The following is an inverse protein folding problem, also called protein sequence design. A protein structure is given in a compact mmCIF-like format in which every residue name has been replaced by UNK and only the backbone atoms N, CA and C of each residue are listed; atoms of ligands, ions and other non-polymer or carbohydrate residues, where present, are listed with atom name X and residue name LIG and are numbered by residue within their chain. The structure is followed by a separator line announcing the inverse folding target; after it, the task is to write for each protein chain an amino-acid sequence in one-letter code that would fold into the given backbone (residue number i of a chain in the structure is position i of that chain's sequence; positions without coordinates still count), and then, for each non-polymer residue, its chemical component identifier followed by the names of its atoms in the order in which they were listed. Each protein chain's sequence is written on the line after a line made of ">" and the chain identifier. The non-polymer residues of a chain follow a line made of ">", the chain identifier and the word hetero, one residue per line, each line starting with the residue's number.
data_IF_973236609193
#
_entry.id   IF_973236609193
#
_cell.length_a   1.000
_cell.length_b   1.000
_cell.length_c   1.000
_cell.angle_alpha   90.00
_cell.angle_beta   90.00
_cell.angle_gamma   90.00
#
_symmetry.space_group_name_H-M   'P 1'
#
loop_
_entity.id
_entity.type
_entity.pdbx_description
1 polymer ?
#
# COMPACT_ATOMS: atom_id res chain seq x y z
N UNK A 1 39.66 -29.92 -22.65
CA UNK A 1 38.97 -30.01 -21.56
C UNK A 1 38.44 -29.39 -20.44
N UNK A 2 39.73 -29.68 -19.46
CA UNK A 2 39.49 -28.87 -18.18
C UNK A 2 39.60 -27.38 -17.98
N UNK A 3 39.70 -26.47 -19.69
CA UNK A 3 39.63 -25.05 -19.02
C UNK A 3 38.29 -24.67 -19.58
N UNK A 4 37.42 -25.83 -20.59
CA UNK A 4 35.94 -25.27 -21.04
C UNK A 4 35.25 -25.15 -19.45
N UNK A 5 35.61 -26.48 -18.53
CA UNK A 5 34.85 -25.93 -17.03
C UNK A 5 35.07 -25.01 -16.21
N UNK A 6 36.05 -24.38 -15.95
CA UNK A 6 36.74 -23.80 -15.74
C UNK A 6 36.15 -22.29 -16.57
N UNK A 7 35.53 -22.14 -17.15
CA UNK A 7 34.97 -20.84 -18.06
C UNK A 7 33.65 -21.06 -17.96
N UNK A 8 32.78 -22.22 -17.21
CA UNK A 8 31.66 -22.41 -16.97
C UNK A 8 30.98 -22.32 -15.42
N UNK A 9 32.15 -22.46 -14.81
CA UNK A 9 31.58 -21.84 -13.30
C UNK A 9 32.16 -20.13 -12.77
N UNK A 10 32.88 -19.76 -13.37
CA UNK A 10 32.97 -18.19 -13.25
C UNK A 10 32.13 -18.02 -14.30
N UNK A 11 31.59 -17.97 -14.88
CA UNK A 11 29.81 -17.62 -15.35
C UNK A 11 28.88 -17.47 -14.63
N UNK A 12 29.13 -19.00 -14.22
CA UNK A 12 27.88 -19.07 -13.30
C UNK A 12 27.35 -18.47 -11.39
N UNK A 13 28.89 -17.58 -11.17
CA UNK A 13 29.30 -16.90 -9.91
C UNK A 13 29.61 -15.42 -10.25
N UNK A 14 28.94 -15.19 -11.30
CA UNK A 14 28.63 -13.26 -11.18
C UNK A 14 27.80 -13.25 -10.10
N UNK A 15 27.99 -13.39 -8.56
CA UNK A 15 27.34 -12.86 -7.39
C UNK A 15 27.40 -10.73 -8.03
N UNK A 16 26.48 -10.62 -8.34
CA UNK A 16 26.23 -9.18 -8.95
C UNK A 16 27.30 -8.07 -8.07
N UNK A 17 28.53 -7.89 -8.94
CA UNK A 17 29.79 -7.33 -8.26
C UNK A 17 29.04 -5.54 -8.05
N UNK A 18 28.44 -5.54 -6.86
CA UNK A 18 28.12 -3.99 -6.50
C UNK A 18 29.09 -3.47 -6.90
N UNK A 19 28.63 -2.23 -8.06
CA UNK A 19 29.74 -1.10 -8.40
C UNK A 19 30.39 -0.46 -7.05
N UNK A 20 31.66 -0.16 -7.36
CA UNK A 20 32.69 0.44 -6.15
C UNK A 20 31.65 1.71 -6.17
N UNK A 21 31.07 2.43 -6.90
CA UNK A 21 30.73 3.66 -6.16
C UNK A 21 28.81 3.90 -5.92
N UNK A 22 28.43 2.49 -6.39
CA UNK A 22 27.16 2.74 -5.54
C UNK A 22 27.09 3.31 -4.05
N UNK A 23 26.28 4.12 -3.82
CA UNK A 23 26.04 4.60 -2.85
C UNK A 23 24.99 3.71 -2.09
N UNK A 24 25.55 3.08 -0.64
CA UNK A 24 24.30 2.10 -0.26
C UNK A 24 23.62 3.27 1.05
N UNK A 25 22.33 3.53 0.08
CA UNK A 25 21.38 4.22 0.78
C UNK A 25 20.91 3.79 2.15
N UNK A 26 20.66 2.54 2.47
CA UNK A 26 20.38 2.07 3.31
C UNK A 26 21.53 2.08 5.07
N UNK A 27 23.02 2.69 4.78
CA UNK A 27 23.70 2.63 5.58
C UNK A 27 23.68 4.14 6.20
N UNK A 28 22.79 5.27 5.95
CA UNK A 28 22.35 6.17 6.84
C UNK A 28 20.96 6.04 6.60
N UNK A 29 20.10 6.40 7.28
CA UNK A 29 18.69 7.00 7.56
C UNK A 29 18.72 8.64 6.72
N UNK A 30 19.50 9.31 6.06
CA UNK A 30 19.55 10.40 5.95
C UNK A 30 19.17 10.24 3.83
N UNK A 31 19.65 9.09 3.64
CA UNK A 31 20.18 8.52 2.52
C UNK A 31 18.91 7.80 1.46
N UNK A 32 17.83 7.51 3.20
CA UNK A 32 16.79 6.19 2.10
C UNK A 32 15.22 7.77 3.12
N UNK A 33 14.00 7.57 2.83
CA UNK A 33 12.81 7.56 3.00
C UNK A 33 11.76 6.91 3.36
N UNK A 34 12.62 5.44 3.60
CA UNK A 34 11.75 3.92 4.09
C UNK A 34 11.28 4.47 5.32
N UNK A 35 9.67 3.99 5.83
CA UNK A 35 8.83 3.60 7.05
C UNK A 35 10.42 3.60 8.05
N UNK A 36 9.78 3.73 9.21
CA UNK A 36 10.32 3.46 10.52
C UNK A 36 10.85 2.11 11.13
N UNK A 37 9.42 1.22 10.51
CA UNK A 37 9.41 -0.32 10.45
C UNK A 37 10.09 -0.82 9.15
N UNK A 38 9.76 -0.23 8.32
CA UNK A 38 10.34 -1.05 6.46
C UNK A 38 11.87 -1.79 6.58
N UNK A 39 12.19 -2.45 6.18
CA UNK A 39 12.83 -2.89 5.88
C UNK A 39 13.51 -2.16 4.42
N UNK A 40 14.71 -1.34 4.26
CA UNK A 40 15.69 -1.02 3.30
C UNK A 40 16.50 -2.11 2.90
N UNK A 41 16.25 -1.89 1.54
CA UNK A 41 17.33 -2.81 0.62
C UNK A 41 17.72 -1.91 -0.23
N UNK A 42 18.84 -2.27 -0.63
CA UNK A 42 20.00 -1.52 -0.97
C UNK A 42 20.29 -2.16 -2.90
N UNK A 43 19.55 -1.66 -3.64
CA UNK A 43 19.55 -2.28 -5.22
C UNK A 43 21.24 -2.12 -6.25
N UNK A 44 21.13 -2.45 -7.16
CA UNK A 44 22.52 -1.53 -7.71
C UNK A 44 22.30 -0.12 -8.61
N UNK A 45 21.34 -0.51 -8.28
CA UNK A 45 20.69 1.34 -8.88
C UNK A 45 19.32 2.00 -7.87
N UNK A 46 20.09 2.61 -6.86
CA UNK A 46 19.33 2.77 -5.98
C UNK A 46 19.04 2.35 -4.61
N UNK A 47 17.58 2.46 -3.96
CA UNK A 47 17.28 1.23 -2.76
C UNK A 47 15.69 1.00 -3.13
N UNK A 48 15.12 0.25 -2.83
CA UNK A 48 13.80 0.09 -2.25
C UNK A 48 13.13 -0.06 -0.79
N UNK A 49 11.92 -0.28 -0.12
CA UNK A 49 11.62 -0.27 0.96
C UNK A 49 10.67 -1.66 1.14
N UNK A 50 10.32 -1.83 1.95
CA UNK A 50 9.29 -2.89 2.71
C UNK A 50 8.85 -3.16 3.36
N UNK A 51 7.59 -3.24 3.44
CA UNK A 51 6.78 -3.60 5.18
C UNK A 51 7.52 -5.22 5.50
N UNK A 52 7.69 -4.91 6.66
CA UNK A 52 7.62 -6.52 7.16
C UNK A 52 6.37 -7.35 7.41
N UNK A 53 6.68 -8.83 8.12
CA UNK A 53 5.52 -9.61 7.99
C UNK A 53 4.73 -8.79 9.44
N UNK A 54 3.39 -9.23 8.60
CA UNK A 54 2.29 -8.29 9.32
C UNK A 54 2.10 -6.88 9.61
N UNK A 55 2.15 -6.40 8.21
CA UNK A 55 2.46 -5.06 8.18
C UNK A 55 1.86 -4.73 6.63
N UNK A 56 0.85 -4.24 6.23
CA UNK A 56 0.48 -3.55 4.86
C UNK A 56 0.85 -2.81 4.57
N UNK A 57 1.45 -2.34 2.86
CA UNK A 57 1.38 -1.12 2.37
C UNK A 57 0.90 -0.23 2.24
N UNK A 58 0.78 1.29 2.84
CA UNK A 58 -0.56 2.13 2.60
C UNK A 58 -0.14 2.61 1.41
N UNK A 59 0.90 2.67 0.44
CA UNK A 59 0.85 3.24 -0.47
C UNK A 59 1.49 2.32 -1.70
N UNK A 60 1.33 1.56 -2.62
CA UNK A 60 1.63 0.82 -3.84
C UNK A 60 2.45 1.26 -4.59
N UNK A 61 2.51 2.72 -5.06
CA UNK A 61 3.40 3.38 -5.47
C UNK A 61 4.72 3.99 -4.89
N UNK A 62 4.55 3.67 -3.85
CA UNK A 62 5.83 4.14 -2.80
C UNK A 62 5.95 3.37 -1.93
N UNK A 63 6.20 1.58 -1.99
CA UNK A 63 6.06 0.44 -1.11
C UNK A 63 7.09 0.82 -0.05
N UNK A 64 6.45 0.31 1.34
CA UNK A 64 7.43 0.25 2.63
C UNK A 64 7.49 1.96 3.16
N UNK A 65 7.20 3.02 2.20
CA UNK A 65 7.01 4.59 3.36
C UNK A 65 5.99 4.30 4.15
N UNK A 66 4.98 3.52 3.68
CA UNK A 66 3.68 3.97 4.76
C UNK A 66 3.55 2.24 5.52
N UNK A 67 4.27 1.98 6.37
CA UNK A 67 3.64 0.52 7.10
C UNK A 67 2.70 0.68 7.86
N UNK A 68 1.39 -0.12 7.49
CA UNK A 68 0.47 -0.10 8.36
C UNK A 68 -0.10 -1.80 9.38
N UNK A 69 -0.49 -1.61 10.20
CA UNK A 69 -1.28 -3.01 10.99
C UNK A 69 -2.88 -3.28 10.60
N UNK A 70 -2.84 -4.32 10.06
CA UNK A 70 -4.85 -4.37 9.64
C UNK A 70 -5.48 -4.75 10.18
N UNK A 71 -5.00 -5.08 11.70
CA UNK A 71 -6.43 -5.33 12.86
C UNK A 71 -5.79 -4.68 13.66
N UNK A 72 -6.61 -3.19 14.11
CA UNK A 72 -6.14 -2.44 15.10
C UNK A 72 -7.33 -2.41 15.96
N UNK A 73 -7.13 -3.07 16.92
CA UNK A 73 -8.34 -2.37 18.00
C UNK A 73 -8.23 -1.16 18.93
N UNK A 74 -7.20 -0.48 18.63
CA UNK A 74 -7.69 1.01 18.99
C UNK A 74 -8.06 1.68 17.99
N UNK A 75 -8.54 1.40 16.86
CA UNK A 75 -9.40 1.87 15.39
C UNK A 75 -10.89 1.31 15.83
N UNK A 76 -11.17 1.27 16.78
CA UNK A 76 -12.42 -0.13 17.58
C UNK A 76 -12.58 -1.05 16.22
N UNK A 77 -11.91 -1.88 15.75
CA UNK A 77 -11.78 -3.15 14.59
C UNK A 77 -12.67 -2.47 13.51
N UNK A 78 -12.48 -1.00 13.41
CA UNK A 78 -13.28 -0.60 12.13
C UNK A 78 -12.77 0.06 11.22
N UNK A 79 -10.98 -0.13 11.30
CA UNK A 79 -10.25 0.67 10.80
C UNK A 79 -8.93 0.26 10.62
N UNK A 80 -7.64 0.10 9.62
CA UNK A 80 -6.51 0.33 9.52
C UNK A 80 -5.70 1.01 10.41
N UNK A 81 -4.43 0.73 10.81
CA UNK A 81 -3.81 1.71 11.70
C UNK A 81 -2.33 1.93 10.55
N UNK A 82 -2.15 3.07 10.72
CA UNK A 82 -1.02 3.38 9.83
C UNK A 82 -0.02 4.50 11.10
N UNK A 83 1.41 4.06 10.49
CA UNK A 83 2.46 4.93 11.55
C UNK A 83 3.14 5.38 10.89
N UNK A 84 3.28 6.71 10.96
CA UNK A 84 4.04 7.84 10.77
C UNK A 84 5.17 8.34 11.45
N UNK A 85 6.28 7.52 10.83
CA UNK A 85 7.97 7.80 11.55
C UNK A 85 8.05 7.13 12.24
N UNK A 86 9.41 7.16 12.72
CA UNK A 86 10.56 6.82 13.65
C UNK A 86 10.48 6.90 14.93
N UNK A 87 9.65 7.72 14.90
CA UNK A 87 9.37 8.44 16.77
C UNK A 87 7.96 8.05 17.01
N UNK A 88 7.85 6.72 17.63
CA UNK A 88 6.81 6.15 18.18
C UNK A 88 6.09 7.10 19.00
N UNK A 89 4.95 7.56 17.84
CA UNK A 89 3.58 7.65 18.84
C UNK A 89 2.26 8.08 17.92
N UNK A 90 2.69 8.92 16.60
CA UNK A 90 1.39 9.10 15.54
C UNK A 90 0.92 7.94 14.65
N UNK A 91 -0.09 7.29 15.36
CA UNK A 91 -0.73 6.28 14.95
C UNK A 91 -2.17 7.14 14.27
N UNK A 92 -2.28 7.36 12.93
CA UNK A 92 -3.55 7.72 12.25
C UNK A 92 -4.38 6.05 11.84
N UNK A 93 -5.69 6.80 12.01
CA UNK A 93 -6.65 5.25 11.36
C UNK A 93 -7.18 5.66 10.15
N UNK A 94 -7.19 4.49 9.12
CA UNK A 94 -7.89 4.51 8.34
C UNK A 94 -9.16 3.82 8.19
N UNK A 95 -10.25 4.60 8.52
CA UNK A 95 -11.53 3.90 8.80
C UNK A 95 -12.11 3.10 7.44
N UNK A 96 -12.69 1.98 7.58
CA UNK A 96 -13.82 1.45 6.84
C UNK A 96 -14.39 2.14 6.32
N UNK A 97 -15.31 1.64 4.87
CA UNK A 97 -16.50 2.24 4.28
C UNK A 97 -17.28 2.35 5.52
N UNK A 98 -18.31 3.65 5.77
CA UNK A 98 -19.04 3.90 6.51
C UNK A 98 -18.63 4.47 8.07
N UNK A 99 -17.53 3.98 8.57
CA UNK A 99 -16.42 4.78 9.38
C UNK A 99 -16.17 6.02 9.79
N UNK A 100 -15.84 6.66 11.02
CA UNK A 100 -14.95 7.42 10.53
C UNK A 100 -14.97 8.17 11.76
N UNK A 101 -14.01 9.11 12.08
CA UNK A 101 -13.90 9.84 13.49
C UNK A 101 -12.29 9.79 13.51
N UNK A 102 -11.67 10.24 14.53
CA UNK A 102 -10.63 10.04 14.64
C UNK A 102 -9.80 8.77 15.45
N UNK A 103 -10.97 7.50 15.71
CA UNK A 103 -10.03 6.02 16.10
C UNK A 103 -11.31 5.21 15.41
N UNK A 104 -11.99 6.12 14.07
CA UNK A 104 -13.54 4.73 13.49
C UNK A 104 -14.54 4.72 14.48
N UNK A 105 -14.17 5.56 15.58
CA UNK A 105 -16.01 5.40 16.33
C UNK A 105 -17.09 5.97 16.00
N UNK A 106 -17.67 6.50 14.87
CA UNK A 106 -18.31 7.10 14.71
C UNK A 106 -19.06 5.91 13.36
N UNK A 107 -20.22 5.92 13.74
CA UNK A 107 -21.28 5.10 12.56
C UNK A 107 -21.70 5.59 11.24
N UNK A 108 -21.98 5.47 10.11
CA UNK A 108 -22.41 5.93 9.18
C UNK A 108 -21.46 7.28 8.65
N UNK A 109 -20.21 7.05 8.68
CA UNK A 109 -19.81 8.55 8.41
C UNK A 109 -19.57 8.09 6.72
N UNK A 110 -20.06 8.61 5.88
CA UNK A 110 -19.63 8.68 4.66
C UNK A 110 -20.48 7.71 3.63
N UNK A 111 -22.15 7.52 4.12
CA UNK A 111 -23.28 7.36 3.69
C UNK A 111 -23.56 8.94 3.23
N UNK A 112 -23.46 9.44 2.09
CA UNK A 112 -23.83 10.10 1.21
C UNK A 112 -24.86 8.69 0.53
N UNK A 113 -26.14 8.66 0.68
CA UNK A 113 -27.29 8.03 -0.06
C UNK A 113 -26.86 8.62 -1.63
N UNK A 114 -26.96 8.00 -2.01
CA UNK A 114 -26.41 8.67 -3.50
C UNK A 114 -27.96 8.52 -4.16
N UNK A 115 -28.99 9.49 -4.20
CA UNK A 115 -30.03 9.76 -4.47
C UNK A 115 -30.38 9.56 -5.71
N UNK A 116 -29.50 9.64 -6.94
CA UNK A 116 -28.85 9.69 -8.31
C UNK A 116 -29.53 7.97 -9.42
N UNK A 117 -29.08 7.04 -7.91
CA UNK A 117 -29.25 5.77 -8.64
C UNK A 117 -30.47 5.22 -9.09
N UNK A 118 -31.38 6.14 -7.60
CA UNK A 118 -32.83 6.37 -7.79
C UNK A 118 -33.52 6.63 -8.62
N UNK A 119 -32.95 7.89 -9.28
CA UNK A 119 -33.34 8.24 -10.67
C UNK A 119 -33.32 7.47 -11.75
N UNK A 120 -32.45 7.32 -11.44
CA UNK A 120 -32.05 6.25 -13.16
C UNK A 120 -33.02 5.05 -13.19
N UNK A 121 -33.36 4.29 -11.98
CA UNK A 121 -34.44 3.58 -11.95
C UNK A 121 -36.03 3.77 -12.35
N UNK A 122 -36.31 4.94 -12.09
CA UNK A 122 -37.53 5.68 -12.04
C UNK A 122 -38.18 6.31 -13.24
N UNK A 123 -37.05 6.61 -13.61
CA UNK A 123 -37.33 6.73 -15.28
C UNK A 123 -37.15 5.77 -16.69
N UNK A 124 -36.10 4.55 -16.16
CA UNK A 124 -35.95 3.95 -17.11
C UNK A 124 -37.49 3.06 -16.90
N UNK A 125 -38.02 3.04 -16.03
CA UNK A 125 -39.08 1.94 -15.64
C UNK A 125 -40.32 2.71 -16.42
N UNK A 126 -40.18 4.23 -16.12
CA UNK A 126 -41.37 4.83 -16.90
C UNK A 126 -40.89 4.98 -18.28
N UNK A 127 -40.01 5.21 -18.76
CA UNK A 127 -39.65 4.96 -20.27
C UNK A 127 -40.16 3.72 -20.77
N UNK A 128 -40.08 2.52 -19.94
CA UNK A 128 -40.35 1.07 -20.23
C UNK A 128 -42.15 1.01 -20.19
N UNK A 129 -42.52 1.56 -19.31
CA UNK A 129 -44.02 1.61 -19.71
C UNK A 129 -44.88 2.28 -20.32
N UNK A 130 -44.52 3.83 -20.72
CA UNK A 130 -44.83 3.85 -22.12
C UNK A 130 -44.72 3.77 -23.23
N UNK A 131 -43.47 3.19 -23.68
CA UNK A 131 -43.04 2.05 -24.88
C UNK A 131 -44.16 0.76 -24.76
N UNK A 132 -44.62 0.65 -24.05
CA UNK A 132 -46.04 -0.86 -23.91
C UNK A 132 -46.93 -0.35 -24.05
N UNK A 133 -47.32 0.89 -23.04
CA UNK A 133 -48.62 1.23 -23.82
C UNK A 133 -48.78 1.83 -25.46
N UNK A 134 -47.87 2.03 -25.55
CA UNK A 134 -47.93 3.05 -26.81
C UNK A 134 -47.22 1.98 -28.07
N UNK A 135 -47.59 0.50 -27.84
CA UNK A 135 -47.53 -0.29 -28.94
C UNK A 135 -48.67 -1.01 -29.36
#
# INVERSE_FOLDING_TARGET
>A
MKFLVVFFLIVFSVKSEKNVNSVNECSDLNLHNCSGVATCIDLEDGYTCRCPDQYVDGNPEEPGRICGIVFCDMCNLHGNCNIHNNDAKNITCDCFQGYGGKFCELKNAGQNFKINDYFALFVTTIFAYFCIILR
#
